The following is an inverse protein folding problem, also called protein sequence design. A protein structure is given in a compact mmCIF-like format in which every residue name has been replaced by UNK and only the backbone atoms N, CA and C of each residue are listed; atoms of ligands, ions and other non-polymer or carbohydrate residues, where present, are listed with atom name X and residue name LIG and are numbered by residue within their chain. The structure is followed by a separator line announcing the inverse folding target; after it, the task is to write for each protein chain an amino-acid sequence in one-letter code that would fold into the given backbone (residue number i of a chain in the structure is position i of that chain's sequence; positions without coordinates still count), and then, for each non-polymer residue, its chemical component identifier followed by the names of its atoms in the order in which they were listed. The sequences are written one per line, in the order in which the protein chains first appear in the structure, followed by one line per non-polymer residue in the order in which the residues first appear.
data_IF_081476760607
#
_entry.id   IF_081476760607
#
_cell.length_a   1.000
_cell.length_b   1.000
_cell.length_c   1.000
_cell.angle_alpha   90.00
_cell.angle_beta   90.00
_cell.angle_gamma   90.00
#
_symmetry.space_group_name_H-M   'P 1'
#
loop_
_entity.id
_entity.type
_entity.pdbx_description
1 polymer ?
#
# COMPACT_ATOMS: atom_id res chain seq x y z
N UNK A 1 12.04 26.89 -21.13
CA UNK A 1 11.00 26.39 -21.10
C UNK A 1 10.11 25.98 -19.67
N UNK A 2 9.40 26.60 -19.26
CA UNK A 2 8.47 26.68 -18.11
C UNK A 2 7.97 25.35 -17.95
N UNK A 3 7.67 24.46 -17.34
CA UNK A 3 7.25 23.25 -17.07
C UNK A 3 5.78 24.06 -15.85
N UNK A 4 4.94 23.82 -16.79
CA UNK A 4 3.41 23.94 -15.21
C UNK A 4 3.11 23.24 -14.29
N UNK A 5 3.46 23.80 -12.86
CA UNK A 5 3.13 23.14 -11.66
C UNK A 5 2.48 22.22 -11.41
N UNK A 6 1.24 22.79 -12.47
CA UNK A 6 -0.13 21.33 -12.25
C UNK A 6 0.53 20.15 -12.58
N UNK A 7 1.07 20.07 -13.85
CA UNK A 7 1.52 18.62 -14.46
C UNK A 7 2.39 18.03 -13.54
N UNK A 8 3.17 18.65 -12.62
CA UNK A 8 3.71 17.77 -11.72
C UNK A 8 2.98 17.63 -10.26
N UNK A 9 2.27 18.06 -9.85
CA UNK A 9 1.70 18.27 -8.07
C UNK A 9 0.23 18.11 -8.59
N UNK A 10 -0.68 18.38 -9.31
CA UNK A 10 -2.09 18.44 -9.26
C UNK A 10 -2.63 16.68 -10.14
N UNK A 11 -3.48 16.20 -8.63
CA UNK A 11 -3.63 14.93 -9.41
C UNK A 11 -4.53 14.66 -10.49
N UNK A 12 -5.11 15.80 -10.67
CA UNK A 12 -6.01 15.90 -12.25
C UNK A 12 -5.50 15.65 -13.60
N UNK A 13 -4.39 16.61 -13.50
CA UNK A 13 -3.52 16.65 -14.38
C UNK A 13 -2.10 16.25 -14.59
N UNK A 14 -1.69 15.82 -13.50
CA UNK A 14 -0.58 15.18 -13.56
C UNK A 14 0.07 13.52 -13.91
N UNK A 15 -1.15 12.93 -14.62
CA UNK A 15 -1.43 11.33 -14.29
C UNK A 15 -0.07 11.35 -15.47
N UNK A 16 0.35 11.53 -16.19
CA UNK A 16 1.87 10.95 -16.59
C UNK A 16 2.81 10.68 -16.17
N UNK A 17 3.73 12.13 -15.82
CA UNK A 17 4.75 12.33 -14.64
C UNK A 17 4.37 11.00 -13.58
N UNK A 18 3.18 10.91 -12.82
CA UNK A 18 2.54 10.59 -11.48
C UNK A 18 2.49 8.92 -11.82
N UNK A 19 2.33 8.45 -12.83
CA UNK A 19 2.25 6.97 -13.35
C UNK A 19 3.71 6.70 -13.25
N UNK A 20 4.61 7.49 -14.04
CA UNK A 20 6.00 7.59 -14.40
C UNK A 20 6.70 7.25 -12.81
N UNK A 21 6.20 7.73 -12.11
CA UNK A 21 6.99 8.07 -10.58
C UNK A 21 6.74 6.77 -9.61
N UNK A 22 5.43 6.31 -9.80
CA UNK A 22 4.77 4.88 -9.27
C UNK A 22 5.68 3.41 -9.96
N UNK A 23 5.64 3.60 -11.22
CA UNK A 23 6.45 2.69 -11.81
C UNK A 23 7.99 2.88 -12.08
N UNK A 24 8.57 3.72 -11.58
CA UNK A 24 9.95 3.78 -10.56
C UNK A 24 9.94 3.16 -9.70
N UNK A 25 8.77 3.89 -9.06
CA UNK A 25 9.38 3.10 -7.17
C UNK A 25 8.94 2.10 -7.45
N UNK A 26 7.91 1.10 -7.70
CA UNK A 26 7.64 -0.30 -7.23
C UNK A 26 9.12 -1.24 -8.77
N UNK A 27 9.50 -0.24 -9.55
CA UNK A 27 10.88 -0.89 -9.93
C UNK A 27 12.11 -1.17 -9.16
N UNK A 28 11.90 0.51 -8.16
CA UNK A 28 12.99 0.46 -7.38
C UNK A 28 12.67 -0.61 -5.67
N UNK A 29 11.30 -0.87 -5.22
CA UNK A 29 10.85 -1.62 -4.19
C UNK A 29 11.12 -3.15 -4.69
N UNK A 30 11.09 -3.92 -6.03
CA UNK A 30 11.23 -4.83 -6.30
C UNK A 30 12.91 -5.27 -6.56
N UNK A 31 14.08 -4.45 -6.88
CA UNK A 31 14.69 -4.59 -7.42
C UNK A 31 16.17 -3.74 -6.74
N UNK A 32 16.27 -2.90 -5.85
CA UNK A 32 17.15 -2.16 -4.76
C UNK A 32 18.02 -2.87 -4.48
N UNK A 33 17.71 -4.71 -3.82
CA UNK A 33 18.48 -5.63 -3.19
C UNK A 33 19.88 -6.13 -4.43
N UNK A 34 19.23 -5.50 -6.09
CA UNK A 34 19.99 -6.22 -6.90
C UNK A 34 20.83 -4.96 -7.57
N UNK A 35 20.25 -3.69 -7.24
CA UNK A 35 20.47 -2.45 -8.57
C UNK A 35 21.24 -1.65 -7.62
N UNK A 36 20.73 -2.14 -6.04
CA UNK A 36 21.24 -0.86 -4.97
C UNK A 36 21.31 0.72 -4.56
N UNK A 37 21.43 1.24 -4.67
CA UNK A 37 21.56 2.45 -4.30
C UNK A 37 20.82 3.29 -5.53
N UNK A 38 21.21 3.34 -6.60
CA UNK A 38 21.30 3.77 -8.07
C UNK A 38 19.55 4.03 -7.98
N UNK A 39 18.78 3.33 -7.62
CA UNK A 39 17.11 2.80 -7.44
C UNK A 39 16.38 3.02 -6.65
N UNK A 40 17.47 3.78 -5.29
CA UNK A 40 16.85 4.42 -4.02
C UNK A 40 17.03 5.79 -4.78
N UNK A 41 18.15 6.75 -5.20
CA UNK A 41 18.38 7.46 -5.58
C UNK A 41 17.22 8.06 -6.71
N UNK A 42 16.85 7.34 -7.49
CA UNK A 42 15.64 7.40 -8.61
C UNK A 42 14.62 7.33 -8.13
N UNK A 43 13.97 6.06 -6.77
CA UNK A 43 12.95 6.90 -6.04
C UNK A 43 12.64 7.70 -5.17
N UNK A 44 13.81 8.19 -4.91
CA UNK A 44 13.57 9.76 -4.55
C UNK A 44 13.82 10.94 -4.93
N UNK A 45 14.32 10.89 -6.30
CA UNK A 45 14.56 12.07 -7.88
C UNK A 45 12.64 12.24 -7.82
N UNK A 46 11.95 11.09 -8.18
CA UNK A 46 10.87 11.37 -8.42
C UNK A 46 9.81 11.69 -7.40
N UNK A 47 10.03 11.88 -6.01
CA UNK A 47 9.24 12.08 -4.60
C UNK A 47 9.29 13.43 -4.56
N UNK A 48 10.82 13.15 -4.08
CA UNK A 48 11.50 14.49 -2.53
C UNK A 48 11.05 15.83 -3.86
N UNK A 49 11.67 16.02 -4.98
CA UNK A 49 11.41 17.07 -5.53
C UNK A 49 10.43 17.99 -5.62
N UNK A 50 9.50 17.21 -5.54
CA UNK A 50 7.95 17.79 -5.76
C UNK A 50 7.59 18.67 -4.45
N UNK A 51 8.22 18.46 -3.13
CA UNK A 51 8.40 19.49 -2.11
C UNK A 51 8.83 20.64 -2.27
N UNK A 52 9.99 21.13 -2.85
CA UNK A 52 9.95 22.25 -3.10
C UNK A 52 9.41 22.92 -4.45
N UNK A 53 8.21 22.68 -5.17
CA UNK A 53 7.49 22.46 -5.77
C UNK A 53 6.39 23.58 -5.57
N UNK A 54 5.83 22.60 -4.05
CA UNK A 54 4.88 23.48 -3.64
C UNK A 54 4.98 23.10 -2.06
N UNK A 55 5.65 23.82 -1.09
CA UNK A 55 6.09 23.14 -0.17
C UNK A 55 4.82 23.57 0.49
N UNK A 56 3.95 24.20 0.19
CA UNK A 56 2.98 25.05 1.27
C UNK A 56 1.93 24.51 1.00
N UNK A 57 2.01 23.49 -0.02
CA UNK A 57 0.57 22.18 -0.18
C UNK A 57 1.13 21.21 0.76
N UNK A 58 1.82 20.66 0.84
CA UNK A 58 2.44 19.83 1.88
C UNK A 58 2.33 20.12 3.48
N UNK A 59 2.64 21.18 3.62
CA UNK A 59 2.87 21.83 5.35
C UNK A 59 1.11 21.97 5.74
N UNK A 60 0.35 22.08 4.88
CA UNK A 60 -0.89 22.46 5.51
C UNK A 60 -1.19 21.01 5.84
N UNK A 61 -1.64 20.27 5.23
CA UNK A 61 -1.73 18.62 5.32
C UNK A 61 -1.14 18.45 6.74
N UNK A 62 0.01 18.02 7.15
CA UNK A 62 1.18 17.79 8.19
C UNK A 62 0.52 17.52 9.22
N UNK A 63 -0.68 18.28 9.58
CA UNK A 63 -1.37 17.34 11.03
C UNK A 63 -2.27 16.03 10.95
N UNK A 64 -2.39 16.04 9.72
CA UNK A 64 -3.31 14.28 9.34
C UNK A 64 -2.35 13.69 8.59
N UNK A 65 -0.96 13.33 8.96
CA UNK A 65 -0.18 12.84 8.81
C UNK A 65 0.34 12.60 10.18
N UNK A 66 -0.28 12.76 11.21
CA UNK A 66 0.37 12.79 13.22
C UNK A 66 1.04 11.40 13.18
N UNK A 67 0.11 10.19 13.08
CA UNK A 67 -0.32 8.63 13.54
C UNK A 67 1.23 8.27 12.89
N UNK A 68 1.56 8.19 11.80
CA UNK A 68 2.70 7.91 10.66
C UNK A 68 4.33 8.58 11.23
N UNK A 69 3.91 9.73 11.15
CA UNK A 69 4.94 11.01 11.91
C UNK A 69 5.60 10.21 13.37
N UNK A 70 4.46 9.72 14.34
CA UNK A 70 4.47 9.91 15.82
C UNK A 70 5.45 8.24 15.53
N UNK A 71 5.23 7.03 14.89
CA UNK A 71 5.61 5.83 14.49
C UNK A 71 7.31 6.05 13.77
N UNK A 72 7.28 7.08 12.75
CA UNK A 72 8.21 7.42 11.95
C UNK A 72 9.34 7.82 13.04
N UNK A 73 9.02 8.81 14.35
CA UNK A 73 9.89 9.37 15.01
C UNK A 73 10.38 8.30 16.35
N UNK A 74 9.48 7.47 16.82
CA UNK A 74 10.03 6.72 17.74
C UNK A 74 10.70 5.44 17.42
N UNK A 75 10.25 4.70 15.65
CA UNK A 75 11.50 4.41 15.33
C UNK A 75 13.17 5.11 15.12
N UNK A 76 13.16 6.64 14.76
CA UNK A 76 13.86 7.05 14.66
C UNK A 76 14.92 7.10 16.15
N UNK A 77 13.95 7.38 17.13
CA UNK A 77 14.36 6.97 18.86
C UNK A 77 14.77 6.05 19.00
N UNK A 78 14.17 5.29 18.03
CA UNK A 78 15.17 3.73 18.78
C UNK A 78 16.34 3.43 18.56
N UNK A 79 17.42 4.65 17.98
CA UNK A 79 18.84 4.53 17.64
C UNK A 79 19.35 4.53 19.26
N UNK A 80 19.07 4.87 20.18
CA UNK A 80 19.13 5.50 21.97
C UNK A 80 19.28 4.05 22.24
N UNK A 81 18.25 2.92 22.42
CA UNK A 81 18.40 1.78 22.93
C UNK A 81 18.54 0.68 22.14
N UNK A 82 18.85 0.62 20.86
CA UNK A 82 19.19 -0.23 19.81
C UNK A 82 20.31 -1.10 20.04
N UNK A 83 20.45 -1.85 20.01
CA UNK A 83 21.36 -3.19 20.37
C UNK A 83 21.99 -3.43 19.17
N UNK A 84 22.07 -2.59 18.13
CA UNK A 84 22.84 -2.52 16.76
C UNK A 84 22.69 -0.83 16.17
N UNK A 85 22.99 -0.10 16.91
CA UNK A 85 23.05 1.43 16.79
C UNK A 85 22.80 1.66 15.25
N UNK A 86 24.05 1.65 14.48
CA UNK A 86 24.86 1.78 13.66
C UNK A 86 23.37 1.67 12.48
N UNK A 87 23.32 0.54 12.35
CA UNK A 87 22.10 -0.15 11.39
C UNK A 87 20.46 0.39 11.55
N UNK A 88 20.03 0.67 12.95
CA UNK A 88 19.00 1.49 13.51
C UNK A 88 19.04 2.66 12.87
N UNK A 89 19.80 3.15 12.94
CA UNK A 89 19.87 4.81 12.33
C UNK A 89 20.05 4.77 11.10
N UNK A 90 20.78 3.83 10.05
CA UNK A 90 20.77 3.94 8.57
C UNK A 90 19.07 3.59 8.29
N UNK A 91 18.62 2.40 8.91
CA UNK A 91 17.40 1.88 8.44
C UNK A 91 15.87 2.89 8.86
N UNK A 92 16.19 3.70 10.06
CA UNK A 92 14.99 4.48 10.96
C UNK A 92 15.03 5.63 9.70
N UNK A 93 16.31 6.13 8.96
CA UNK A 93 16.48 7.11 8.39
C UNK A 93 15.93 6.88 6.84
N UNK A 94 15.78 5.72 6.59
CA UNK A 94 15.37 5.18 5.21
C UNK A 94 13.74 4.91 5.10
N UNK A 95 13.25 4.45 6.64
CA UNK A 95 11.84 4.56 6.61
C UNK A 95 11.07 5.83 6.62
N UNK A 96 11.94 6.47 7.36
CA UNK A 96 11.24 8.02 7.80
C UNK A 96 11.53 9.14 5.71
N UNK A 97 12.11 8.78 5.58
CA UNK A 97 12.19 9.13 4.16
C UNK A 97 11.03 8.33 2.75
N UNK A 98 10.61 6.87 3.09
CA UNK A 98 10.20 6.13 2.60
C UNK A 98 8.64 6.40 2.87
N UNK A 99 8.47 7.08 4.35
CA UNK A 99 7.22 7.51 4.62
C UNK A 99 6.78 9.20 4.27
N UNK A 100 7.75 9.85 4.02
CA UNK A 100 8.04 10.99 3.15
C UNK A 100 7.25 11.04 1.91
N UNK A 101 7.66 10.02 1.08
CA UNK A 101 7.70 10.06 -0.50
C UNK A 101 6.37 9.44 -0.32
N UNK A 102 5.53 8.51 0.68
CA UNK A 102 4.77 8.41 0.57
C UNK A 102 3.49 8.73 0.66
N UNK A 103 4.06 9.91 1.73
CA UNK A 103 2.77 11.45 1.78
C UNK A 103 3.24 11.77 0.70
N UNK A 104 4.34 12.29 0.04
CA UNK A 104 4.12 13.10 -1.61
C UNK A 104 3.78 12.59 -2.41
N UNK A 105 3.19 11.21 -2.80
CA UNK A 105 2.86 10.73 -3.87
C UNK A 105 1.24 10.77 -3.32
N UNK A 106 0.81 10.14 -2.19
CA UNK A 106 -0.47 10.55 -1.89
C UNK A 106 -1.18 11.64 -2.08
N UNK A 107 -0.54 12.77 -1.46
CA UNK A 107 -0.74 14.37 -1.46
C UNK A 107 -0.70 14.42 -3.30
N UNK A 108 0.01 14.09 -4.11
CA UNK A 108 0.00 14.31 -5.83
C UNK A 108 -0.72 13.66 -6.73
N UNK A 109 -0.84 11.98 -6.05
CA UNK A 109 -1.34 11.37 -7.50
C UNK A 109 -2.33 10.70 -6.91
N UNK A 110 -3.55 11.08 -7.92
CA UNK A 110 -4.92 9.90 -7.66
C UNK A 110 -4.56 8.49 -7.93
N UNK A 111 -5.68 8.11 -6.89
CA UNK A 111 -5.58 6.48 -6.61
C UNK A 111 -5.76 5.75 -8.29
N UNK A 112 -6.36 6.70 -9.71
CA UNK A 112 -5.88 6.21 -10.70
C UNK A 112 -5.03 5.86 -11.07
N UNK A 113 -4.42 7.16 -11.63
CA UNK A 113 -2.43 7.29 -11.76
C UNK A 113 -2.02 6.95 -10.90
N UNK A 114 -2.16 5.97 -9.77
CA UNK A 114 -1.62 5.10 -8.83
C UNK A 114 -1.23 3.47 -9.54
N UNK A 115 -3.01 3.65 -9.78
CA UNK A 115 -2.95 2.15 -10.38
C UNK A 115 -2.52 2.01 -11.87
N UNK A 116 -2.39 2.74 -12.50
CA UNK A 116 -1.82 2.95 -13.95
C UNK A 116 -0.66 2.58 -13.83
N UNK A 117 0.39 3.60 -13.05
CA UNK A 117 1.29 3.22 -12.54
C UNK A 117 1.76 2.00 -12.16
N UNK A 118 0.47 1.67 -11.27
CA UNK A 118 1.11 0.13 -11.22
C UNK A 118 1.21 -0.86 -11.78
N UNK A 119 0.11 -0.97 -12.48
CA UNK A 119 0.39 -1.95 -13.68
C UNK A 119 1.37 -1.69 -14.63
N UNK A 120 2.02 -0.48 -14.94
CA UNK A 120 2.94 -0.30 -15.79
C UNK A 120 4.66 -0.78 -14.84
N UNK A 121 4.56 -0.62 -14.17
CA UNK A 121 5.93 -1.18 -12.73
C UNK A 121 6.23 -2.22 -13.16
N UNK A 122 4.46 -2.94 -12.52
CA UNK A 122 4.14 -4.57 -12.30
C UNK A 122 4.43 -5.12 -13.85
N UNK A 123 4.19 -4.88 -14.71
CA UNK A 123 4.58 -5.65 -16.00
C UNK A 123 5.74 -5.75 -16.23
N UNK A 124 6.65 -4.83 -16.31
CA UNK A 124 8.68 -4.45 -16.55
C UNK A 124 8.60 -5.17 -15.07
N UNK A 125 9.03 -4.82 -14.03
CA UNK A 125 9.17 -6.37 -13.17
C UNK A 125 8.61 -7.60 -13.28
N UNK A 126 7.61 -7.89 -13.49
CA UNK A 126 7.15 -9.41 -13.99
C UNK A 126 8.13 -9.81 -15.44
N UNK A 127 8.17 -8.81 -16.33
CA UNK A 127 9.06 -9.31 -17.56
C UNK A 127 10.47 -9.62 -17.27
N UNK A 128 10.71 -9.18 -16.37
CA UNK A 128 12.41 -8.87 -15.99
C UNK A 128 12.96 -10.06 -15.18
N UNK A 129 11.49 -10.44 -14.16
CA UNK A 129 11.71 -11.30 -13.54
C UNK A 129 11.54 -13.01 -14.28
N UNK A 130 10.78 -13.20 -15.49
CA UNK A 130 10.98 -14.00 -16.20
C UNK A 130 12.10 -14.17 -17.08
N UNK A 131 12.98 -12.80 -17.44
CA UNK A 131 13.91 -13.16 -18.19
C UNK A 131 15.03 -13.84 -17.55
N UNK A 132 15.07 -13.50 -15.87
CA UNK A 132 16.14 -14.22 -14.74
C UNK A 132 15.86 -15.21 -14.54
N UNK A 133 14.78 -15.95 -14.29
CA UNK A 133 14.43 -17.41 -14.77
C UNK A 133 14.46 -18.15 -13.59
N UNK A 134 15.38 -17.22 -12.48
CA UNK A 134 15.63 -18.14 -11.52
C UNK A 134 14.31 -19.23 -10.57
N UNK A 135 15.04 -20.13 -10.09
CA UNK A 135 14.00 -21.14 -8.80
C UNK A 135 15.20 -20.88 -7.38
N UNK A 136 14.74 -20.96 -6.59
CA UNK A 136 15.41 -21.30 -5.19
C UNK A 136 14.64 -22.44 -4.37
N UNK A 137 15.17 -23.00 -3.60
CA UNK A 137 15.00 -24.42 -3.06
C UNK A 137 14.20 -23.79 -1.73
N UNK A 138 13.13 -24.38 -1.69
CA UNK A 138 12.40 -24.15 0.21
C UNK A 138 13.69 -24.96 0.75
N UNK A 139 13.85 -24.80 1.58
CA UNK A 139 14.96 -25.48 2.58
C UNK A 139 13.94 -25.86 3.74
N UNK A 140 12.65 -25.89 4.03
CA UNK A 140 12.02 -26.27 4.62
C UNK A 140 11.05 -27.81 4.07
N UNK A 141 10.71 -27.67 2.57
CA UNK A 141 9.78 -28.73 2.20
C UNK A 141 10.32 -29.07 1.22
N UNK A 142 11.70 -28.98 0.64
CA UNK A 142 12.80 -29.31 -0.01
C UNK A 142 12.36 -29.15 -1.42
N UNK A 143 10.98 -28.03 -1.91
CA UNK A 143 10.50 -28.01 -3.19
C UNK A 143 11.23 -26.87 -3.86
N UNK A 144 11.33 -26.80 -4.89
CA UNK A 144 12.34 -25.69 -5.92
C UNK A 144 10.89 -24.95 -6.52
N UNK A 145 10.79 -23.77 -6.27
CA UNK A 145 10.09 -22.86 -6.53
C UNK A 145 10.29 -21.55 -7.32
N UNK A 146 9.64 -21.23 -8.32
CA UNK A 146 9.86 -19.81 -9.23
C UNK A 146 10.01 -18.18 -8.57
N UNK A 147 11.34 -18.25 -8.35
CA UNK A 147 11.77 -16.59 -7.74
C UNK A 147 11.66 -15.48 -8.92
N UNK A 148 12.22 -15.74 -10.33
CA UNK A 148 12.43 -14.62 -11.11
C UNK A 148 13.80 -14.08 -10.34
N UNK A 149 13.41 -12.57 -10.44
CA UNK A 149 14.63 -11.80 -10.00
C UNK A 149 14.49 -11.58 -8.35
N UNK A 150 13.78 -12.36 -7.85
CA UNK A 150 13.26 -11.83 -5.85
C UNK A 150 14.30 -13.08 -5.45
N UNK A 151 14.21 -12.79 -4.29
CA UNK A 151 14.87 -13.62 -2.91
C UNK A 151 13.73 -14.40 -2.99
N UNK A 152 12.90 -14.53 -2.83
CA UNK A 152 12.15 -15.20 -2.20
C UNK A 152 10.18 -15.56 -3.39
N UNK A 153 9.72 -16.94 -3.20
CA UNK A 153 8.48 -17.20 -3.70
C UNK A 153 7.45 -16.29 -3.46
N UNK A 154 7.12 -16.13 -1.88
CA UNK A 154 6.29 -14.78 -1.73
C UNK A 154 6.66 -13.41 -1.91
N UNK A 155 7.88 -12.94 -1.82
CA UNK A 155 7.84 -12.12 -2.96
C UNK A 155 7.34 -11.54 -4.40
N UNK A 156 8.10 -12.77 -5.35
CA UNK A 156 7.75 -12.13 -6.49
C UNK A 156 5.34 -12.66 -6.50
N UNK A 157 5.30 -14.19 -6.01
CA UNK A 157 3.53 -13.86 -5.66
C UNK A 157 3.17 -12.69 -4.63
N UNK A 158 3.64 -12.01 -4.29
CA UNK A 158 2.50 -10.79 -3.65
C UNK A 158 3.12 -9.89 -4.58
N UNK A 159 3.95 -9.85 -5.84
CA UNK A 159 3.59 -8.86 -7.44
C UNK A 159 2.71 -9.37 -8.19
N UNK A 160 2.49 -10.78 -8.59
CA UNK A 160 1.49 -10.75 -9.39
C UNK A 160 0.53 -10.68 -8.56
N UNK A 161 0.37 -10.70 -7.14
CA UNK A 161 -1.49 -10.56 -7.01
C UNK A 161 -1.78 -9.51 -7.15
N UNK A 162 -0.59 -8.27 -6.64
CA UNK A 162 -0.81 -6.86 -6.60
C UNK A 162 -1.28 -6.71 -8.49
N UNK A 163 -0.73 -7.63 -9.17
CA UNK A 163 -0.64 -7.12 -10.92
C UNK A 163 -2.01 -7.70 -10.92
N UNK A 164 -2.60 -8.54 -10.99
CA UNK A 164 -4.19 -9.31 -10.51
C UNK A 164 -5.13 -8.73 -10.21
N UNK A 165 -4.54 -8.00 -8.94
CA UNK A 165 -5.70 -6.76 -7.84
C UNK A 165 -5.77 -5.55 -8.83
N UNK A 166 -4.83 -5.11 -9.10
CA UNK A 166 -4.49 -3.68 -9.86
C UNK A 166 -5.63 -3.45 -11.67
N UNK A 167 -5.29 -4.94 -11.93
CA UNK A 167 -6.06 -5.14 -13.02
C UNK A 167 -7.40 -5.21 -13.25
N UNK A 168 -7.73 -5.58 -12.42
CA UNK A 168 -9.41 -5.70 -12.26
C UNK A 168 -9.87 -4.48 -11.81
N UNK A 169 -9.31 -4.24 -10.75
CA UNK A 169 -10.08 -2.38 -10.18
C UNK A 169 -9.91 -1.71 -10.98
N UNK A 170 -8.69 -1.93 -11.92
CA UNK A 170 -8.77 -0.45 -13.15
C UNK A 170 -9.84 -1.05 -14.27
N UNK A 171 -9.94 -2.49 -14.47
CA UNK A 171 -11.27 -3.08 -15.58
C UNK A 171 -12.56 -2.43 -15.02
N UNK A 172 -12.56 -2.76 -13.65
CA UNK A 172 -14.13 -2.41 -12.80
C UNK A 172 -14.13 -1.09 -12.56
N UNK A 173 -13.81 -0.34 -12.22
CA UNK A 173 -13.35 0.89 -12.44
C UNK A 173 -13.00 2.26 -12.74
N UNK A 174 -12.03 2.18 -13.20
CA UNK A 174 -10.85 3.31 -13.74
C UNK A 174 -10.59 3.50 -15.27
N UNK A 175 -11.07 2.55 -15.87
CA UNK A 175 -11.04 2.16 -17.52
C UNK A 175 -11.62 2.91 -18.37
N UNK A 176 -10.80 3.36 -19.39
CA UNK A 176 -11.22 4.50 -20.51
C UNK A 176 -10.92 4.10 -21.76
N UNK A 177 -12.05 3.17 -22.12
CA UNK A 177 -12.11 3.07 -23.84
C UNK A 177 -11.48 1.37 -23.87
N UNK A 178 -11.44 1.09 -24.84
CA UNK A 178 -11.01 -0.24 -25.42
C UNK A 178 -9.53 -0.82 -24.95
N UNK A 179 -8.33 0.49 -25.40
CA UNK A 179 -7.20 0.49 -25.65
C UNK A 179 -6.45 -0.24 -24.03
N UNK A 180 -7.22 0.72 -22.75
CA UNK A 180 -7.07 0.38 -21.79
C UNK A 180 -7.40 -1.02 -21.46
N UNK A 181 -8.30 -1.70 -21.84
CA UNK A 181 -8.32 -3.22 -22.31
C UNK A 181 -7.26 -4.03 -22.44
N UNK A 182 -6.77 -3.61 -23.51
CA UNK A 182 -5.72 -4.04 -24.37
C UNK A 182 -4.29 -4.33 -23.73
N UNK A 183 -4.28 -2.84 -23.46
CA UNK A 183 -3.03 -2.96 -22.33
C UNK A 183 -3.12 -3.60 -20.93
N UNK A 184 -3.99 -3.91 -20.48
CA UNK A 184 -4.63 -4.45 -19.01
C UNK A 184 -4.23 -6.48 -19.44
N UNK A 185 -4.57 -6.80 -20.29
CA UNK A 185 -4.58 -8.62 -20.77
C UNK A 185 -2.87 -8.74 -20.43
N UNK A 186 -1.98 -8.25 -20.97
CA UNK A 186 -0.69 -9.13 -20.44
C UNK A 186 -0.47 -8.91 -19.29
N UNK A 187 -0.64 -7.52 -18.42
CA UNK A 187 -0.72 -7.81 -17.56
C UNK A 187 -1.24 -8.85 -16.28
N UNK A 188 -2.30 -9.30 -16.28
CA UNK A 188 -3.24 -10.12 -15.86
C UNK A 188 -2.36 -12.01 -16.09
N UNK A 189 -2.19 -11.79 -17.59
CA UNK A 189 -1.55 -12.82 -18.09
C UNK A 189 -0.24 -13.40 -17.20
N UNK A 190 0.46 -12.01 -17.36
CA UNK A 190 1.73 -12.50 -16.49
C UNK A 190 2.02 -12.75 -15.18
N UNK A 191 0.62 -12.02 -14.17
CA UNK A 191 0.45 -12.16 -13.00
C UNK A 191 -0.28 -13.61 -12.95
N UNK A 192 -1.11 -13.83 -13.85
CA UNK A 192 -1.16 -15.29 -13.15
C UNK A 192 -0.09 -16.49 -13.16
N UNK A 193 0.18 -16.37 -14.74
CA UNK A 193 1.04 -17.29 -15.01
C UNK A 193 2.31 -17.19 -13.74
N UNK A 194 3.21 -16.03 -13.12
CA UNK A 194 4.05 -15.74 -12.17
C UNK A 194 3.15 -16.35 -11.13
N UNK A 195 2.24 -16.71 -10.62
CA UNK A 195 1.46 -16.87 -9.50
C UNK A 195 1.42 -18.15 -9.39
N UNK A 196 1.09 -18.58 -10.46
CA UNK A 196 0.88 -20.65 -10.90
C UNK A 196 2.07 -21.38 -10.34
N UNK A 197 3.59 -20.41 -10.85
CA UNK A 197 4.76 -20.97 -10.99
C UNK A 197 5.40 -21.08 -9.91
N UNK A 198 5.29 -19.83 -9.20
CA UNK A 198 5.62 -19.55 -7.75
C UNK A 198 5.56 -20.31 -6.72
N UNK A 199 3.90 -20.69 -6.71
CA UNK A 199 3.12 -21.38 -5.74
C UNK A 199 3.49 -20.97 -4.50
N UNK A 200 3.37 -19.74 -4.69
CA UNK A 200 3.17 -19.05 -3.37
C UNK A 200 1.43 -18.55 -2.52
N UNK A 201 1.32 -19.96 -1.72
CA UNK A 201 -0.11 -20.03 -1.00
C UNK A 201 -0.38 -19.19 -0.17
N UNK A 202 0.02 -18.47 -0.06
CA UNK A 202 -0.84 -17.20 1.05
C UNK A 202 -1.11 -15.90 -0.37
N UNK A 203 -0.38 -16.18 -1.42
CA UNK A 203 -0.57 -15.10 -2.79
C UNK A 203 -1.76 -15.94 -3.24
N UNK A 204 -1.99 -17.06 -3.08
CA UNK A 204 -3.14 -18.01 -4.40
C UNK A 204 -3.96 -18.08 -2.92
N UNK A 205 -4.26 -17.91 -2.24
CA UNK A 205 -5.03 -17.59 -0.80
C UNK A 205 -6.01 -16.46 -0.74
N UNK A 206 -5.26 -15.39 -0.91
CA UNK A 206 -5.32 -13.57 -0.46
C UNK A 206 -5.91 -13.31 -1.17
N UNK A 207 -5.54 -13.52 -2.49
CA UNK A 207 -6.01 -12.72 -4.00
C UNK A 207 -7.30 -13.31 -4.41
N UNK A 208 -8.15 -14.17 -3.98
CA UNK A 208 -9.49 -14.72 -4.49
C UNK A 208 -10.78 -13.60 -3.17
N UNK A 209 -9.99 -13.97 -2.00
CA UNK A 209 -10.53 -13.36 -1.28
C UNK A 209 -10.61 -11.94 -0.93
N UNK A 210 -9.55 -10.90 -1.95
CA UNK A 210 -9.73 -9.73 -1.53
C UNK A 210 -10.48 -9.06 -3.20
N UNK A 211 -10.03 -9.96 -4.15
CA UNK A 211 -11.17 -9.89 -5.20
C UNK A 211 -12.76 -10.11 -4.86
N UNK A 212 -12.76 -10.97 -4.12
CA UNK A 212 -14.90 -11.59 -3.85
C UNK A 212 -15.19 -10.26 -2.78
N UNK A 213 -14.41 -10.02 -2.00
CA UNK A 213 -14.47 -8.76 -1.10
C UNK A 213 -15.00 -7.53 -1.92
N UNK A 214 -13.54 -7.15 -2.75
CA UNK A 214 -13.84 -5.34 -3.92
C UNK A 214 -15.25 -5.99 -4.36
N UNK A 215 -15.25 -7.03 -4.98
CA UNK A 215 -17.07 -7.63 -5.68
C UNK A 215 -18.30 -7.45 -5.01
N UNK A 216 -17.85 -7.46 -4.02
CA UNK A 216 -19.34 -7.43 -2.82
C UNK A 216 -18.80 -5.95 -2.59
N UNK A 217 -18.09 -5.19 -1.79
CA UNK A 217 -18.20 -3.38 -2.16
C UNK A 217 -18.50 -3.01 -2.59
N UNK A 218 -18.13 -3.38 -4.47
CA UNK A 218 -18.70 -2.63 -5.81
C UNK A 218 -20.32 -2.89 -5.84
N UNK A 219 -20.81 -3.93 -5.60
CA UNK A 219 -22.64 -4.18 -5.44
C UNK A 219 -22.79 -3.27 -4.75
N UNK A 220 -22.43 -2.80 -3.36
CA UNK A 220 -22.90 -1.99 -2.11
C UNK A 220 -22.96 -0.35 -2.69
N UNK A 221 -22.50 -0.33 -4.05
CA UNK A 221 -23.12 1.19 -4.97
C UNK A 221 -24.29 0.76 -5.19
N UNK A 222 -25.40 0.28 -5.51
CA UNK A 222 -26.77 0.05 -5.63
C UNK A 222 -27.53 -0.11 -5.02
N UNK A 223 -26.90 0.22 -3.21
CA UNK A 223 -27.58 0.31 -1.88
C UNK A 223 -27.65 1.94 -1.36
N UNK A 224 -28.98 1.89 -0.92
CA UNK A 224 -28.73 3.17 -0.32
C UNK A 224 -28.18 3.00 1.19
N UNK A 225 -28.06 4.23 1.48
CA UNK A 225 -26.86 4.41 2.57
C UNK A 225 -27.28 3.78 3.98
N UNK A 226 -28.50 3.63 4.37
CA UNK A 226 -28.96 2.69 5.29
C UNK A 226 -28.78 1.34 4.77
N UNK A 227 -29.07 0.50 3.78
CA UNK A 227 -28.80 -0.55 3.39
C UNK A 227 -27.61 -1.04 3.57
N UNK A 228 -26.50 -0.06 3.28
CA UNK A 228 -25.03 -0.17 3.30
C UNK A 228 -24.72 -0.54 4.89
N UNK A 229 -25.18 0.71 5.66
CA UNK A 229 -25.18 0.22 7.39
C UNK A 229 -25.81 -1.17 7.53
N UNK A 230 -27.13 -1.40 7.67
CA UNK A 230 -27.60 -2.84 8.05
C UNK A 230 -26.50 -3.92 7.61
N UNK A 231 -26.34 -4.05 6.03
CA UNK A 231 -25.35 -5.10 5.70
C UNK A 231 -24.01 -4.85 6.03
N UNK A 232 -23.39 -4.40 6.53
CA UNK A 232 -21.93 -3.53 7.26
C UNK A 232 -22.32 -4.82 8.70
N UNK A 233 -23.40 -4.33 9.36
CA UNK A 233 -23.20 -4.37 10.89
C UNK A 233 -23.94 -6.25 11.09
N UNK A 234 -24.71 -6.70 10.08
CA UNK A 234 -24.85 -8.09 9.87
C UNK A 234 -23.77 -8.60 9.51
N UNK A 235 -23.09 -8.45 7.98
CA UNK A 235 -21.88 -8.95 7.46
C UNK A 235 -20.30 -8.82 8.36
N UNK A 236 -20.38 -7.93 9.40
CA UNK A 236 -19.75 -8.26 10.75
C UNK A 236 -19.65 -9.05 11.96
N UNK A 237 -21.21 -9.39 12.08
CA UNK A 237 -21.09 -10.14 13.22
C UNK A 237 -21.04 -11.33 12.38
N UNK A 238 -21.64 -11.94 11.39
CA UNK A 238 -21.49 -12.93 10.10
C UNK A 238 -20.12 -13.22 9.97
N UNK A 239 -18.82 -12.56 10.12
CA UNK A 239 -17.59 -12.81 10.01
C UNK A 239 -17.45 -13.25 11.61
N UNK A 240 -17.62 -12.56 12.41
CA UNK A 240 -17.31 -13.21 13.70
C UNK A 240 -17.61 -14.10 13.69
N UNK A 241 -18.80 -14.79 13.56
CA UNK A 241 -19.77 -16.59 13.66
C UNK A 241 -18.59 -17.13 12.94
N UNK A 242 -18.27 -16.57 11.72
CA UNK A 242 -17.69 -17.53 10.62
C UNK A 242 -16.31 -17.77 11.72
N UNK A 243 -15.95 -16.65 11.32
CA UNK A 243 -14.01 -16.95 12.45
C UNK A 243 -14.40 -18.13 12.87
N UNK A 244 -14.86 -17.86 14.24
CA UNK A 244 -15.30 -19.05 15.41
C UNK A 244 -15.23 -19.78 15.03
N UNK A 245 -16.56 -20.49 13.74
CA UNK A 245 -16.76 -21.85 13.41
C UNK A 245 -15.48 -22.28 12.55
N UNK A 246 -14.92 -21.55 11.93
CA UNK A 246 -13.46 -21.59 10.84
C UNK A 246 -12.43 -22.37 12.09
N UNK A 247 -12.29 -21.66 13.24
CA UNK A 247 -11.16 -21.90 13.83
C UNK A 247 -11.51 -23.46 14.40
N UNK A 248 -12.90 -23.45 14.96
CA UNK A 248 -13.04 -24.74 15.65
C UNK A 248 -13.54 -26.02 14.61
N UNK A 249 -13.88 -25.96 13.31
CA UNK A 249 -13.72 -26.87 12.46
C UNK A 249 -12.47 -26.73 11.56
N UNK A 250 -11.29 -26.52 11.82
CA UNK A 250 -9.44 -26.44 11.32
C UNK A 250 -9.94 -26.09 9.69
N UNK A 251 -10.54 -25.23 9.26
CA UNK A 251 -11.09 -24.46 8.19
C UNK A 251 -8.89 -24.09 7.92
N UNK A 252 -8.60 -23.82 8.67
CA UNK A 252 -7.13 -23.17 8.48
C UNK A 252 -6.17 -24.50 7.78
N UNK A 253 -6.54 -25.97 8.57
CA UNK A 253 -5.92 -27.39 8.75
C UNK A 253 -5.98 -27.34 6.79
N UNK A 254 -7.32 -27.09 6.50
CA UNK A 254 -8.05 -27.52 5.09
C UNK A 254 -7.35 -26.53 4.25
N UNK A 255 -7.52 -25.44 4.22
CA UNK A 255 -6.67 -24.66 2.92
C UNK A 255 -5.40 -25.34 3.27
N UNK A 256 -4.98 -24.88 4.27
CA UNK A 256 -2.98 -25.27 4.39
C UNK A 256 -3.06 -27.32 3.63
N UNK A 257 -3.83 -27.49 3.64
CA UNK A 257 -3.80 -28.78 3.45
C UNK A 257 -3.49 -28.92 1.41
N UNK A 258 -4.47 -27.84 1.24
CA UNK A 258 -4.63 -28.19 -0.27
C UNK A 258 -3.36 -27.76 -1.43
N UNK A 259 -2.44 -26.36 -0.44
CA UNK A 259 -1.56 -26.59 -1.04
C UNK A 259 -0.15 -27.42 -0.63
N UNK A 260 -0.51 -28.59 0.14
CA UNK A 260 0.21 -29.92 0.46
C UNK A 260 1.26 -29.14 1.53
N UNK A 261 0.57 -28.99 2.74
CA UNK A 261 1.61 -27.93 3.79
C UNK A 261 0.75 -28.76 5.00
N UNK A 262 1.64 -29.10 5.97
CA UNK A 262 1.54 -29.93 7.50
C UNK A 262 0.13 -28.57 7.71
N UNK A 263 -0.46 -29.02 8.79
CA UNK A 263 -1.62 -28.34 9.94
C UNK A 263 -0.75 -27.54 10.20
N UNK A 264 0.40 -27.51 10.36
CA UNK A 264 1.36 -27.32 11.79
C UNK A 264 2.19 -26.42 10.57
N UNK A 265 2.22 -25.05 10.51
CA UNK A 265 3.32 -23.93 10.35
C UNK A 265 4.67 -24.45 11.19
N UNK A 266 4.67 -25.56 11.47
CA UNK A 266 5.75 -26.04 12.32
C UNK A 266 7.01 -24.98 12.33
N UNK A 267 7.88 -24.73 11.38
CA UNK A 267 8.82 -24.13 11.29
C UNK A 267 8.64 -22.24 11.21
N UNK A 268 7.34 -21.82 11.46
CA UNK A 268 6.81 -20.77 11.78
C UNK A 268 5.99 -20.62 13.10
N UNK A 269 5.50 -21.29 13.36
CA UNK A 269 4.64 -22.01 14.81
C UNK A 269 5.98 -21.59 15.88
N UNK A 270 7.14 -22.73 15.67
CA UNK A 270 8.36 -22.28 16.26
C UNK A 270 9.48 -21.01 16.24
N UNK A 271 9.44 -20.19 15.14
CA UNK A 271 9.93 -19.28 14.90
C UNK A 271 9.19 -18.44 15.63
N UNK A 272 7.59 -18.02 15.80
CA UNK A 272 6.55 -17.26 16.23
C UNK A 272 6.98 -17.14 17.67
N UNK A 273 6.99 -18.23 18.30
CA UNK A 273 7.24 -18.49 19.71
C UNK A 273 8.82 -18.33 20.05
N UNK A 274 9.56 -18.52 19.09
CA UNK A 274 10.88 -17.84 19.34
C UNK A 274 11.11 -16.20 19.71
N UNK A 275 10.29 -15.95 18.89
CA UNK A 275 10.37 -14.30 18.61
C UNK A 275 9.50 -13.84 19.71
N UNK A 276 8.39 -13.91 20.37
CA UNK A 276 7.58 -14.12 21.67
C UNK A 276 8.58 -14.21 22.60
N UNK A 277 9.60 -15.28 23.00
CA UNK A 277 10.39 -15.61 23.40
C UNK A 277 11.48 -14.13 23.90
N UNK A 278 11.59 -13.62 22.64
CA UNK A 278 12.73 -12.85 22.70
C UNK A 278 12.00 -11.19 22.76
N UNK A 279 10.69 -11.37 21.89
CA UNK A 279 10.36 -9.61 22.80
C UNK A 279 9.66 -9.84 23.87
N UNK A 280 9.80 -10.74 24.99
CA UNK A 280 9.53 -10.67 26.79
C UNK A 280 10.70 -10.57 27.23
N UNK A 281 12.38 -10.22 26.93
CA UNK A 281 13.23 -9.75 27.08
C UNK A 281 12.92 -8.24 27.09
N UNK A 282 12.43 -7.46 26.15
CA UNK A 282 12.47 -6.11 26.12
C UNK A 282 10.54 -5.68 25.62
N UNK A 283 9.87 -6.21 26.15
CA UNK A 283 8.55 -5.93 25.70
C UNK A 283 8.40 -4.45 25.29
N UNK A 284 8.49 -4.00 26.39
CA UNK A 284 7.93 -2.03 26.23
C UNK A 284 8.65 -1.65 24.58
N UNK A 285 10.11 -1.79 24.63
CA UNK A 285 10.50 -0.84 23.66
C UNK A 285 11.38 -1.71 22.33
N UNK A 286 11.40 -3.04 22.66
CA UNK A 286 11.99 -4.08 22.09
C UNK A 286 13.64 -3.78 21.81
N UNK A 287 14.23 -4.56 21.31
CA UNK A 287 15.80 -4.48 21.32
C UNK A 287 16.33 -3.50 20.12
N UNK A 288 15.75 -2.60 19.54
CA UNK A 288 15.78 -1.35 18.42
C UNK A 288 15.50 -1.93 16.90
N UNK A 289 14.96 -0.41 16.39
CA UNK A 289 14.20 -0.98 14.65
C UNK A 289 15.84 -1.69 14.14
N UNK A 290 15.12 -2.54 13.39
CA UNK A 290 16.42 -3.46 12.31
C UNK A 290 17.37 -3.94 13.24
N UNK A 291 17.58 -4.17 14.24
CA UNK A 291 19.00 -4.65 15.39
C UNK A 291 18.50 -5.83 15.49
N UNK A 292 17.59 -6.79 15.16
CA UNK A 292 17.30 -8.10 16.01
C UNK A 292 18.24 -9.18 14.83
N UNK A 293 17.75 -9.27 13.35
CA UNK A 293 18.34 -9.70 12.23
C UNK A 293 19.70 -9.07 11.66
N UNK A 294 20.79 -8.94 12.90
CA UNK A 294 22.07 -8.44 12.85
C UNK A 294 23.44 -9.69 12.84
N UNK A 295 23.90 -9.59 12.36
CA UNK A 295 25.36 -10.37 12.32
C UNK A 295 26.34 -10.09 13.47
N UNK A 296 26.29 -11.08 13.97
CA UNK A 296 27.02 -11.31 15.81
C UNK A 296 25.91 -11.49 16.87
N UNK A 297 24.62 -10.94 16.80
CA UNK A 297 23.54 -10.86 17.43
C UNK A 297 23.62 -12.47 17.80
N UNK A 298 23.47 -12.80 19.40
CA UNK A 298 23.43 -14.10 19.60
C UNK A 298 22.17 -15.09 18.80
N UNK A 299 21.37 -14.56 19.13
CA UNK A 299 19.60 -15.28 19.27
C UNK A 299 19.64 -15.12 17.56
N UNK A 300 19.72 -14.43 16.65
CA UNK A 300 19.83 -14.33 15.58
C UNK A 300 21.16 -15.42 15.27
N UNK A 301 21.78 -15.76 15.48
CA UNK A 301 23.16 -16.70 14.90
C UNK A 301 22.43 -17.66 15.31
N UNK A 302 21.78 -18.00 16.66
CA UNK A 302 21.35 -19.11 16.73
C UNK A 302 19.70 -19.39 16.26
N UNK A 303 19.34 -18.65 15.24
CA UNK A 303 18.00 -18.93 14.68
C UNK A 303 18.68 -19.05 13.01
N UNK A 304 19.74 -18.35 12.78
CA UNK A 304 20.50 -18.79 10.99
C UNK A 304 20.29 -20.04 11.42
N UNK A 305 21.31 -20.54 12.28
CA UNK A 305 22.01 -21.95 11.93
C UNK A 305 20.89 -22.89 12.55
N UNK A 306 20.12 -22.71 13.11
CA UNK A 306 18.87 -23.63 13.16
C UNK A 306 18.07 -24.07 12.15
N UNK A 307 17.48 -22.98 11.30
CA UNK A 307 17.01 -23.04 10.05
C UNK A 307 17.60 -22.96 8.76
N UNK A 308 19.68 -23.22 8.71
CA UNK A 308 20.09 -23.45 8.07
C UNK A 308 20.47 -22.21 6.98
N UNK A 309 20.49 -21.05 7.80
CA UNK A 309 20.43 -19.88 6.90
C UNK A 309 21.81 -19.58 7.06
N UNK A 310 22.35 -20.07 5.98
CA UNK A 310 23.69 -19.78 6.07
C UNK A 310 24.67 -18.13 5.29
N UNK A 311 23.30 -17.79 4.76
CA UNK A 311 23.80 -16.35 4.31
C UNK A 311 23.80 -15.93 5.30
N UNK A 312 23.24 -15.72 6.52
CA UNK A 312 22.85 -15.13 7.83
C UNK A 312 22.42 -13.71 7.22
N UNK A 313 21.46 -13.44 6.60
CA UNK A 313 20.93 -12.63 6.53
C UNK A 313 19.55 -12.36 5.54
N UNK A 314 18.34 -11.61 5.37
CA UNK A 314 16.97 -11.97 4.19
C UNK A 314 16.10 -12.43 5.04
N UNK A 315 16.47 -12.85 6.68
CA UNK A 315 15.62 -13.46 7.04
C UNK A 315 14.64 -12.82 8.03
N UNK A 316 13.76 -13.04 8.64
CA UNK A 316 12.39 -12.61 9.29
C UNK A 316 11.27 -13.62 9.94
N UNK A 317 10.57 -13.07 10.99
CA UNK A 317 9.68 -13.81 11.91
C UNK A 317 8.80 -14.15 10.61
N UNK A 318 8.75 -13.62 9.86
CA UNK A 318 7.27 -13.92 8.64
C UNK A 318 5.82 -13.42 9.44
N UNK A 319 6.17 -13.04 10.07
CA UNK A 319 5.06 -12.05 10.71
C UNK A 319 5.20 -10.77 11.25
N UNK A 320 4.40 -9.54 11.03
CA UNK A 320 5.11 -7.90 10.87
C UNK A 320 5.02 -7.84 12.39
N UNK A 321 4.06 -8.30 13.51
CA UNK A 321 3.65 -8.16 14.65
C UNK A 321 4.48 -8.89 15.59
N UNK A 322 5.12 -9.90 15.29
CA UNK A 322 6.03 -10.60 15.72
C UNK A 322 7.33 -10.08 16.10
N UNK A 323 7.84 -9.32 14.35
CA UNK A 323 8.90 -8.52 14.55
C UNK A 323 8.71 -7.31 14.55
N UNK A 324 8.18 -6.38 14.60
CA UNK A 324 7.34 -5.65 15.33
C UNK A 324 7.31 -5.65 16.86
N UNK A 325 6.93 -6.75 17.59
CA UNK A 325 7.33 -6.93 18.94
C UNK A 325 8.73 -7.17 19.43
N UNK A 326 9.39 -8.01 18.57
CA UNK A 326 11.12 -8.10 19.09
C UNK A 326 11.68 -6.83 19.02
N UNK A 327 11.45 -6.26 17.42
CA UNK A 327 11.96 -4.90 17.22
C UNK A 327 11.97 -3.33 18.07
N UNK A 328 10.77 -3.69 18.30
CA UNK A 328 9.89 -2.33 18.48
C UNK A 328 9.39 -2.32 19.53
N UNK A 329 9.18 -3.64 20.53
CA UNK A 329 8.39 -3.83 21.42
C UNK A 329 6.97 -3.53 21.55
N UNK A 330 6.17 -3.74 22.62
CA UNK A 330 4.37 -3.54 22.22
C UNK A 330 4.02 -1.96 22.13
N UNK A 331 5.32 -1.06 22.05
CA UNK A 331 4.80 0.13 21.41
C UNK A 331 4.84 0.29 19.93
N UNK A 332 5.83 -0.49 19.47
CA UNK A 332 5.85 -0.20 18.10
C UNK A 332 5.20 -1.64 17.72
N UNK A 333 4.49 -1.97 18.07
CA UNK A 333 3.45 -3.50 17.52
C UNK A 333 2.09 -2.44 17.67
N UNK A 334 1.54 -1.88 18.45
CA UNK A 334 0.47 -1.22 18.77
C UNK A 334 0.41 0.29 17.66
N UNK A 335 1.35 0.85 17.49
CA UNK A 335 1.51 1.82 16.58
C UNK A 335 1.11 1.45 15.31
N UNK A 336 2.11 0.34 14.90
CA UNK A 336 1.98 -0.19 13.26
C UNK A 336 0.60 -0.51 13.56
N UNK A 337 -0.13 -1.42 14.26
CA UNK A 337 -1.41 -1.98 14.15
C UNK A 337 -2.46 -0.76 14.27
N UNK A 338 -2.25 0.03 14.56
CA UNK A 338 -3.15 1.16 14.82
C UNK A 338 -3.00 2.17 13.78
N UNK A 339 -1.84 2.00 12.98
CA UNK A 339 -1.57 2.77 11.43
C UNK A 339 -2.99 1.63 10.22
N UNK A 340 -2.42 0.60 10.42
CA UNK A 340 -3.04 -0.31 9.72
C UNK A 340 -4.87 -0.53 10.21
N UNK A 341 -5.20 -0.56 10.75
CA UNK A 341 -6.39 -0.68 11.10
C UNK A 341 -7.01 0.69 11.21
N UNK A 342 -6.92 1.95 11.40
CA UNK A 342 -7.41 3.43 11.20
C UNK A 342 -7.33 3.48 9.56
N UNK A 343 -6.20 2.82 8.50
CA UNK A 343 -6.71 3.27 7.25
C UNK A 343 -8.03 1.98 6.96
N UNK A 344 -7.84 0.74 7.16
CA UNK A 344 -8.77 -0.29 6.86
C UNK A 344 -10.24 0.46 7.23
N UNK A 345 -10.14 0.97 8.29
CA UNK A 345 -11.62 1.26 8.93
C UNK A 345 -12.18 2.47 8.66
N UNK A 346 -10.90 3.67 8.20
CA UNK A 346 -11.13 5.09 7.55
C UNK A 346 -12.09 4.69 6.11
N UNK A 347 -11.52 3.98 5.63
CA UNK A 347 -11.97 3.50 3.66
C UNK A 347 -12.82 3.02 4.00
N UNK A 348 -13.52 1.58 5.04
CA UNK A 348 -14.47 0.93 4.71
C UNK A 348 -15.96 2.00 5.51
N UNK A 349 -15.49 2.71 6.10
CA UNK A 349 -16.35 4.29 6.60
C UNK A 349 -16.99 4.91 6.13
N UNK A 350 -15.40 5.36 5.06
CA UNK A 350 -16.48 6.11 3.87
C UNK A 350 -16.88 5.52 3.04
N UNK A 351 -16.41 4.22 2.79
CA UNK A 351 -17.83 3.71 1.52
C UNK A 351 -19.19 3.38 2.17
N UNK A 352 -19.23 3.01 3.58
CA UNK A 352 -20.36 2.51 4.43
C UNK A 352 -21.05 3.63 5.11
N UNK A 353 -20.38 4.85 5.65
CA UNK A 353 -21.33 6.28 6.11
C UNK A 353 -21.69 6.95 5.08
N UNK A 354 -20.56 7.41 4.04
CA UNK A 354 -20.19 8.41 3.11
C UNK A 354 -20.74 8.27 1.54
N UNK A 355 -20.96 9.39 0.89
CA UNK A 355 -20.99 8.95 -0.24
C UNK A 355 -19.88 7.89 -0.93
N UNK A 356 -20.81 6.49 -1.74
CA UNK A 356 -19.76 5.77 -2.03
C UNK A 356 -18.61 6.90 -3.36
N UNK A 357 -17.60 5.99 -3.11
CA UNK A 357 -16.32 6.51 -4.14
C UNK A 357 -15.82 4.83 -4.52
N UNK A 358 -15.06 4.96 -5.23
CA UNK A 358 -14.27 3.58 -5.85
C UNK A 358 -12.91 3.53 -5.69
N UNK A 359 -12.30 4.60 -5.19
CA UNK A 359 -11.26 5.33 -4.31
C UNK A 359 -11.13 4.46 -2.85
N UNK A 360 -12.34 4.85 -2.07
CA UNK A 360 -12.03 3.52 -0.88
C UNK A 360 -12.02 2.60 -1.06
N UNK A 361 -13.51 2.34 -2.18
CA UNK A 361 -13.28 0.52 -2.04
C UNK A 361 -11.62 -0.30 -2.76
N UNK A 362 -11.00 0.71 -3.44
CA UNK A 362 -10.01 0.22 -3.90
C UNK A 362 -8.47 0.41 -2.93
N UNK A 363 -8.62 1.60 -2.25
CA UNK A 363 -7.75 1.17 -1.21
C UNK A 363 -8.40 0.56 -0.25
N UNK A 364 -9.97 -0.09 0.47
CA UNK A 364 -10.16 -1.11 1.40
C UNK A 364 -9.30 -2.57 0.52
N UNK A 365 -9.01 -2.83 -0.43
CA UNK A 365 -8.85 -3.96 -0.72
C UNK A 365 -7.62 -4.33 -0.88
N UNK A 366 -6.73 -2.97 -1.14
CA UNK A 366 -5.03 -3.24 -1.03
C UNK A 366 -5.03 -3.33 0.63
N UNK A 367 -5.70 -2.27 1.71
CA UNK A 367 -5.65 -2.49 2.48
C UNK A 367 -5.61 -3.70 3.30
N UNK A 368 -6.39 -4.95 2.99
CA UNK A 368 -7.28 -6.09 3.15
C UNK A 368 -6.24 -7.41 2.79
N UNK A 369 -5.29 -6.59 1.37
CA UNK A 369 -4.52 -7.64 1.13
C UNK A 369 -3.54 -7.71 2.18
N UNK A 370 -2.86 -6.62 2.61
CA UNK A 370 -1.66 -6.26 3.42
C UNK A 370 -2.25 -6.61 4.57
N UNK A 371 -3.50 -6.62 5.16
CA UNK A 371 -3.72 -7.50 6.50
C UNK A 371 -3.54 -8.97 6.49
N UNK A 372 -4.37 -9.22 5.58
CA UNK A 372 -3.87 -10.46 5.74
C UNK A 372 -2.28 -11.11 5.34
N UNK A 373 -1.47 -10.73 4.80
CA UNK A 373 -0.42 -10.94 4.29
C UNK A 373 0.50 -10.31 5.76
N UNK A 374 0.25 -9.13 6.33
CA UNK A 374 0.95 -8.90 7.70
C UNK A 374 0.95 -9.80 8.93
N UNK A 375 0.20 -11.00 8.96
CA UNK A 375 0.11 -12.36 9.82
C UNK A 375 1.52 -13.51 9.12
N UNK A 376 1.60 -13.21 7.68
CA UNK A 376 2.38 -14.31 7.30
C UNK A 376 3.81 -14.07 6.75
N UNK A 377 3.82 -12.68 6.41
CA UNK A 377 5.30 -11.59 6.00
C UNK A 377 4.91 -10.17 6.98
N UNK A 378 6.50 -9.92 6.17
CA UNK A 378 6.82 -8.53 6.44
C UNK A 378 6.91 -7.49 5.80
N UNK A 379 5.67 -7.34 4.99
CA UNK A 379 5.76 -6.37 3.65
C UNK A 379 5.40 -4.67 4.36
N UNK A 380 5.07 -4.65 5.75
CA UNK A 380 4.87 -3.46 5.96
C UNK A 380 5.36 -2.49 6.46
N UNK A 381 6.92 -2.77 7.46
CA UNK A 381 7.64 -2.70 8.45
C UNK A 381 8.84 -1.94 7.92
N UNK A 382 8.99 -2.54 6.47
CA UNK A 382 10.28 -2.55 6.15
C UNK A 382 10.01 -0.83 5.08
N UNK A 383 11.94 -0.43 4.69
CA UNK A 383 11.66 0.57 4.01
C UNK A 383 11.89 -0.01 2.72
N UNK A 384 11.10 0.55 1.11
CA UNK A 384 11.42 0.24 -0.02
C UNK A 384 10.62 -0.84 -0.78
N UNK A 385 9.50 -1.00 0.66
CA UNK A 385 8.53 -2.25 -0.13
C UNK A 385 7.42 -1.98 -0.42
N UNK A 386 6.64 -2.57 -1.88
CA UNK A 386 5.48 -1.98 -2.32
C UNK A 386 4.07 -2.06 -1.01
N UNK A 387 4.45 -2.72 -0.11
CA UNK A 387 3.48 -2.90 0.96
C UNK A 387 2.72 -1.54 1.32
N UNK A 388 4.36 -1.52 2.24
CA UNK A 388 5.08 0.04 3.34
C UNK A 388 4.01 0.98 2.92
N UNK A 389 4.88 1.53 1.45
CA UNK A 389 4.46 2.18 0.40
C UNK A 389 2.82 2.58 0.32
N UNK A 390 2.13 1.06 0.03
CA UNK A 390 0.95 1.82 -0.27
C UNK A 390 -0.33 1.46 0.75
N UNK A 391 0.27 0.97 1.97
CA UNK A 391 -0.42 1.67 3.28
C UNK A 391 -0.08 3.02 3.73
N UNK A 392 0.93 3.51 3.67
CA UNK A 392 0.77 4.53 3.81
C UNK A 392 0.78 5.43 3.16
N UNK A 393 0.05 5.31 1.49
CA UNK A 393 -0.24 5.95 0.30
C UNK A 393 -2.11 6.03 0.95
N UNK A 394 -2.32 5.15 1.60
CA UNK A 394 -3.88 4.88 1.64
C UNK A 394 -4.05 5.54 2.71
N UNK A 395 -3.06 5.03 3.78
CA UNK A 395 -3.54 6.43 4.84
C UNK A 395 -3.65 8.01 4.62
N UNK A 396 -2.61 8.16 3.93
CA UNK A 396 -2.68 9.72 3.63
C UNK A 396 -3.78 10.30 2.53
N UNK A 397 -4.58 9.36 2.23
CA UNK A 397 -5.44 9.42 1.33
C UNK A 397 -7.15 9.76 1.96
N UNK A 398 -7.16 9.29 3.57
CA UNK A 398 -7.99 9.70 4.25
C UNK A 398 -8.30 10.92 4.15
N UNK A 399 -7.62 11.71 4.37
CA UNK A 399 -7.78 13.07 4.35
C UNK A 399 -7.76 13.56 2.79
N UNK A 400 -9.26 14.02 2.64
CA UNK A 400 -9.16 14.67 1.25
C UNK A 400 -8.23 15.85 1.38
N UNK A 401 -8.13 16.22 -0.01
CA UNK A 401 -7.32 17.44 0.08
C UNK A 401 -8.81 18.13 -0.65
N UNK A 402 -9.24 19.48 0.24
CA UNK A 402 -9.67 20.94 -0.49
C UNK A 402 -9.68 20.72 -1.52
N UNK A 403 -10.88 20.51 -2.32
CA UNK A 403 -10.55 20.89 -3.65
C UNK A 403 -10.49 22.73 -3.68
N UNK A 404 -9.82 23.16 -4.68
CA UNK A 404 -9.51 24.50 -4.49
C UNK A 404 -10.67 24.81 -5.78
N UNK A 405 -11.79 24.90 -5.24
CA UNK A 405 -12.57 25.57 -6.43
C UNK A 405 -11.79 26.79 -6.67
N UNK A 406 -11.51 26.93 -8.15
CA UNK A 406 -11.22 28.15 -8.62
C UNK A 406 -12.16 28.82 -8.28
N UNK A 407 -11.76 29.79 -7.81
CA UNK A 407 -12.65 31.38 -7.38
C UNK A 407 -12.72 31.41 -8.49
N UNK A 408 -14.19 31.48 -9.47
CA UNK A 408 -14.85 32.42 -10.63
C UNK A 408 -14.31 33.45 -9.96
N UNK A 409 -13.67 34.01 -10.51
CA UNK A 409 -13.67 35.49 -10.91
C UNK A 409 -15.34 36.46 -11.36
N UNK A 410 -16.00 36.21 -10.55
CA UNK A 410 -17.03 36.99 -12.09
C UNK A 410 -16.09 37.90 -12.93
N UNK A 411 -16.51 37.79 -13.96
CA UNK A 411 -16.13 38.41 -14.91
C UNK A 411 -16.54 39.91 -14.32
N UNK A 412 -15.63 40.82 -14.80
CA UNK A 412 -15.80 42.39 -14.92
C UNK A 412 -16.68 42.75 -15.61
N UNK A 413 -18.16 42.81 -15.52
CA UNK A 413 -18.98 43.55 -15.96
C UNK A 413 -18.37 45.00 -16.23
N UNK A 414 -18.21 44.80 -17.64
CA UNK A 414 -17.75 46.58 -17.96
C UNK A 414 -19.54 47.45 -17.43
N UNK A 415 -19.11 48.51 -16.32
CA UNK A 415 -19.76 49.92 -16.21
C UNK A 415 -20.91 50.25 -17.62
N UNK A 416 -22.42 49.80 -16.88
CA UNK A 416 -23.39 50.20 -18.07
C UNK A 416 -22.60 51.92 -18.44
N UNK A 417 -22.24 51.95 -19.61
CA UNK A 417 -22.43 53.12 -20.56
C UNK A 417 -23.62 52.98 -21.22
N UNK A 418 -24.65 53.67 -20.44
CA UNK A 418 -26.14 53.54 -20.78
C UNK A 418 -26.53 54.93 -19.60
N UNK A 419 -25.86 56.14 -19.77
CA UNK A 419 -26.56 57.31 -19.18
C UNK A 419 -26.88 58.27 -20.61
N UNK A 420 -28.00 58.15 -20.88
CA UNK A 420 -28.15 59.32 -21.76
C UNK A 420 -29.31 59.41 -23.11
N UNK A 421 -30.05 58.96 -22.55
CA UNK A 421 -31.67 59.44 -23.77
C UNK A 421 -32.90 60.88 -22.98
N UNK A 422 -32.91 61.18 -23.21
CA UNK A 422 -33.98 62.46 -23.08
C UNK A 422 -35.40 61.71 -23.39
N UNK A 423 -36.34 61.89 -22.35
CA UNK A 423 -37.58 61.64 -22.83
C UNK A 423 -38.75 62.79 -23.29
N UNK A 424 -39.08 62.35 -24.50
CA UNK A 424 -40.10 63.27 -25.60
C UNK A 424 -41.20 63.39 -25.27
N UNK A 425 -42.34 64.27 -25.19
CA UNK A 425 -43.46 64.12 -24.66
C UNK A 425 -44.17 63.48 -25.65
N UNK A 426 -45.67 63.18 -25.47
CA UNK A 426 -46.67 62.33 -26.74
C UNK A 426 -47.26 63.79 -26.88
N UNK A 427 -47.89 63.89 -28.14
CA UNK A 427 -48.55 64.67 -29.24
C UNK A 427 -50.11 63.57 -29.14
N UNK A 428 -51.09 64.04 -28.87
CA UNK A 428 -52.58 63.46 -28.80
C UNK A 428 -53.31 63.20 -30.66
N UNK A 429 -54.00 61.90 -30.39
CA UNK A 429 -54.68 61.94 -31.89
C UNK A 429 -55.77 63.20 -32.39
N UNK A 430 -55.85 62.83 -33.04
CA UNK A 430 -56.98 63.74 -33.75
C UNK A 430 -57.53 63.04 -35.03
N UNK A 431 -58.68 62.68 -35.25
CA UNK A 431 -60.05 62.24 -35.81
C UNK A 431 -59.87 62.58 -37.41
N UNK A 432 -59.69 61.23 -38.38
CA UNK A 432 -61.04 61.11 -38.99
C UNK A 432 -60.69 59.46 -39.97
#
# INVERSE_FOLDING_TARGET
MKIPKSLLVDPEKNSAYGSFAVAVSIWAFSYSVIFGQVLILAYYAVWLPLIMVDYRRFLRQLSSAWLPLLFAAYVCFSVFWSQAPGTTARTAVQYLSHIACAYVAARTVSVRTLTIGALVGIFFVLIYSLKVGAYSEDVLDGTYNFVGAFASKNQIGFVGSLGIYFSVVFLAFLRRGRLSFMLTVPVVLLSAYVLVVSHSATSMASIPAVLALVALLAMSKLLSRRYRRVIFLIGAGMIVVVAIVALNLGLMDFVLGIFGKDSTLTGRTYLWEQGWNAAMRSPVLGVGYAAYWVQGFAEAERLWNEFYITTRTGFHFHNTYVEALVELGFTGAVLISLIMLRTLFGHIAAVVFKTWQAESVVLIGVMVLLLIRSFVEVEILNPYIMGSFLMYFSFFKLARLPVTRTRWSPAFEPADAKGGEPAWPHRPAAAE
#
